data_IF_419063090704
#
_entry.id   IF_419063090704
#
_cell.length_a   1.000
_cell.length_b   1.000
_cell.length_c   1.000
_cell.angle_alpha   90.00
_cell.angle_beta   90.00
_cell.angle_gamma   90.00
#
_symmetry.space_group_name_H-M   'P 1'
#
loop_
_entity.id
_entity.type
_entity.pdbx_description
1 polymer ?
#
# COMPACT_ATOMS: atom_id res chain seq x y z
N UNK A 1 15.32 -0.75 -13.76
CA UNK A 1 15.11 -0.86 -12.24
C UNK A 1 13.24 -0.61 -12.03
N UNK A 2 12.65 -1.65 -11.20
CA UNK A 2 11.42 -1.61 -11.20
C UNK A 2 11.08 -0.22 -10.86
N UNK A 3 9.69 0.32 -11.28
CA UNK A 3 8.86 1.18 -11.26
C UNK A 3 9.34 2.11 -9.75
N UNK A 4 9.69 3.03 -9.12
CA UNK A 4 9.55 3.88 -8.16
C UNK A 4 11.22 3.71 -7.16
N UNK A 5 12.45 3.04 -7.10
CA UNK A 5 13.26 2.88 -6.95
C UNK A 5 14.38 3.22 -7.50
N UNK A 6 15.07 4.55 -6.68
CA UNK A 6 16.30 5.37 -6.95
C UNK A 6 17.53 5.13 -5.77
N UNK A 7 18.20 5.50 -6.37
CA UNK A 7 19.48 5.89 -5.25
C UNK A 7 21.31 5.86 -6.25
N UNK A 8 22.23 5.76 -5.49
CA UNK A 8 23.26 5.75 -5.84
C UNK A 8 23.91 4.33 -5.98
N UNK A 9 24.97 4.12 -6.87
CA UNK A 9 25.68 2.63 -6.81
C UNK A 9 26.37 2.50 -5.94
N UNK A 10 26.55 1.91 -4.87
CA UNK A 10 27.73 1.75 -4.01
C UNK A 10 28.59 0.49 -4.68
N UNK A 11 28.01 -0.18 -5.45
CA UNK A 11 29.13 -1.35 -5.37
C UNK A 11 28.59 -2.05 -6.75
N UNK A 12 29.55 -2.56 -7.53
CA UNK A 12 29.00 -3.82 -8.60
C UNK A 12 29.78 -4.87 -8.29
N UNK A 13 29.73 -6.29 -8.12
CA UNK A 13 30.05 -7.16 -8.06
C UNK A 13 29.68 -8.16 -9.06
N UNK A 14 30.92 -8.51 -9.89
CA UNK A 14 30.55 -9.01 -11.20
C UNK A 14 30.98 -10.54 -10.36
N UNK A 15 29.87 -12.10 -11.02
CA UNK A 15 30.56 -13.23 -10.98
C UNK A 15 30.55 -14.16 -12.33
N UNK A 16 31.21 -14.57 -12.75
CA UNK A 16 31.73 -14.76 -14.25
C UNK A 16 32.38 -16.45 -14.47
N UNK A 17 31.75 -17.39 -14.86
CA UNK A 17 31.77 -19.70 -15.08
C UNK A 17 33.91 -19.11 -15.53
N UNK A 18 33.83 -18.23 -16.09
CA UNK A 18 35.52 -18.24 -16.35
C UNK A 18 36.41 -17.90 -15.50
N UNK A 19 35.93 -17.09 -14.45
CA UNK A 19 37.22 -17.25 -13.20
C UNK A 19 37.15 -17.70 -12.15
N UNK A 20 35.96 -19.22 -12.27
CA UNK A 20 35.64 -20.00 -11.33
C UNK A 20 34.78 -19.70 -10.57
N UNK A 21 34.02 -18.49 -10.69
CA UNK A 21 32.49 -18.66 -9.86
C UNK A 21 31.73 -19.66 -10.30
N UNK A 22 31.05 -20.16 -8.89
CA UNK A 22 30.00 -21.04 -9.33
C UNK A 22 28.56 -20.37 -9.31
N UNK A 23 28.18 -20.79 -10.52
CA UNK A 23 26.91 -20.29 -11.14
C UNK A 23 26.07 -21.09 -11.30
N UNK A 24 25.06 -20.99 -11.53
CA UNK A 24 24.03 -21.94 -11.67
C UNK A 24 23.64 -22.43 -12.92
N UNK A 25 23.76 -23.23 -13.71
CA UNK A 25 23.14 -24.17 -14.95
C UNK A 25 22.80 -23.40 -15.87
N UNK A 26 23.39 -23.22 -17.11
CA UNK A 26 23.06 -21.87 -18.46
C UNK A 26 23.45 -20.52 -17.71
N UNK A 27 23.85 -20.35 -16.59
CA UNK A 27 24.56 -18.93 -16.56
C UNK A 27 26.12 -18.95 -16.78
N UNK A 28 26.10 -18.07 -17.70
CA UNK A 28 27.80 -17.46 -17.83
C UNK A 28 28.26 -16.93 -17.07
N UNK A 29 27.68 -15.88 -16.22
CA UNK A 29 28.08 -14.39 -15.69
C UNK A 29 26.97 -13.71 -15.12
N UNK A 30 26.67 -13.04 -13.84
CA UNK A 30 25.61 -12.82 -12.82
C UNK A 30 26.46 -10.88 -12.49
N UNK A 31 25.98 -10.43 -12.45
CA UNK A 31 26.31 -8.75 -12.16
C UNK A 31 25.12 -8.46 -10.79
N UNK A 32 25.95 -8.29 -10.04
CA UNK A 32 25.26 -7.73 -8.69
C UNK A 32 25.34 -6.16 -8.71
N UNK A 33 24.26 -5.67 -8.78
CA UNK A 33 24.55 -3.92 -8.52
C UNK A 33 23.92 -3.77 -6.86
N UNK A 34 24.65 -3.27 -6.03
CA UNK A 34 24.36 -2.57 -5.14
C UNK A 34 23.55 -1.14 -5.00
N UNK A 35 22.51 -0.53 -4.85
CA UNK A 35 22.13 0.91 -4.83
C UNK A 35 21.81 0.78 -3.58
N UNK A 36 22.31 2.26 -2.56
CA UNK A 36 21.80 2.24 -1.82
C UNK A 36 20.96 3.99 -1.53
N UNK A 37 19.83 4.30 -0.95
CA UNK A 37 19.32 5.33 -1.38
C UNK A 37 19.56 5.88 0.41
N UNK A 38 18.96 7.10 0.83
CA UNK A 38 18.66 7.93 2.00
C UNK A 38 17.60 8.41 1.58
N UNK A 39 16.73 7.82 2.84
CA UNK A 39 15.04 8.22 3.25
C UNK A 39 14.70 9.06 3.92
N UNK A 40 14.60 10.32 4.03
CA UNK A 40 14.11 11.16 5.05
C UNK A 40 12.71 10.26 5.34
N UNK A 41 12.21 11.15 6.89
CA UNK A 41 10.92 11.18 6.72
C UNK A 41 9.88 11.73 6.03
N UNK A 42 9.02 11.75 5.48
CA UNK A 42 8.39 11.99 4.94
C UNK A 42 6.87 11.82 5.26
N UNK A 43 5.86 13.04 4.71
CA UNK A 43 4.55 12.48 4.88
C UNK A 43 3.82 11.33 4.36
N UNK A 44 3.08 10.55 5.12
CA UNK A 44 2.62 9.14 4.61
C UNK A 44 3.21 7.83 5.29
N UNK A 45 4.84 8.51 6.13
CA UNK A 45 5.69 7.49 6.52
C UNK A 45 5.06 7.08 7.87
N UNK A 46 5.26 5.71 8.28
CA UNK A 46 4.55 5.31 9.25
C UNK A 46 5.36 5.59 10.83
N UNK A 47 5.33 6.00 11.83
CA UNK A 47 5.70 6.30 13.27
C UNK A 47 4.89 5.63 14.34
N UNK A 48 5.61 5.34 15.44
CA UNK A 48 5.23 4.39 16.31
C UNK A 48 5.90 4.83 17.95
N UNK A 49 5.15 5.25 18.76
CA UNK A 49 6.12 4.59 19.87
C UNK A 49 5.73 3.73 20.44
N UNK A 50 6.53 3.66 21.68
CA UNK A 50 6.85 2.15 23.02
C UNK A 50 5.37 1.12 23.01
N UNK A 51 4.26 2.56 23.18
CA UNK A 51 3.23 1.88 23.91
C UNK A 51 2.31 1.51 22.80
N UNK A 52 2.17 0.78 21.64
CA UNK A 52 1.59 0.79 20.62
C UNK A 52 0.61 1.77 19.89
N UNK A 53 1.26 2.87 20.22
CA UNK A 53 0.78 4.62 19.16
C UNK A 53 1.34 4.52 18.35
N UNK A 54 0.76 3.83 17.10
CA UNK A 54 1.02 3.51 15.68
C UNK A 54 0.16 4.76 14.93
N UNK A 55 0.95 5.87 13.89
CA UNK A 55 0.35 6.60 13.44
C UNK A 55 0.87 7.02 12.36
N UNK A 56 0.34 7.86 11.10
CA UNK A 56 1.33 8.00 9.93
C UNK A 56 1.05 9.88 9.55
N UNK A 57 2.34 10.72 9.51
CA UNK A 57 2.74 11.54 9.32
C UNK A 57 2.09 12.37 8.43
N UNK A 58 0.66 13.45 8.91
CA UNK A 58 -0.25 13.71 8.37
C UNK A 58 0.36 14.93 7.47
N UNK A 59 1.17 15.55 8.48
CA UNK A 59 1.76 17.08 7.80
C UNK A 59 3.19 17.51 8.35
N UNK A 60 4.15 18.11 7.83
CA UNK A 60 5.17 18.64 7.92
C UNK A 60 5.37 20.17 8.14
N UNK A 61 5.18 20.26 9.36
CA UNK A 61 5.14 22.01 9.44
C UNK A 61 6.76 22.59 9.48
N UNK A 62 6.33 24.07 9.00
CA UNK A 62 7.81 24.47 9.19
C UNK A 62 7.81 24.38 10.89
N UNK A 63 8.99 25.50 11.45
CA UNK A 63 9.64 25.47 12.78
C UNK A 63 8.82 26.85 13.21
N UNK A 64 8.50 27.60 12.26
CA UNK A 64 8.04 28.77 12.91
C UNK A 64 6.11 28.51 12.97
N UNK A 65 5.68 27.30 12.51
CA UNK A 65 4.22 27.61 12.86
C UNK A 65 4.33 26.37 13.98
N UNK A 66 5.13 25.71 14.47
CA UNK A 66 4.73 24.90 15.53
C UNK A 66 4.65 25.43 16.93
N UNK A 67 3.81 24.92 17.51
CA UNK A 67 3.54 25.50 19.03
C UNK A 67 4.56 25.48 19.90
N UNK A 68 5.26 26.55 20.88
CA UNK A 68 6.29 26.87 21.51
C UNK A 68 6.14 27.06 22.84
N UNK A 69 6.92 26.49 23.55
CA UNK A 69 6.88 27.22 25.16
C UNK A 69 7.48 28.29 25.07
N UNK A 70 7.08 28.54 26.60
CA UNK A 70 7.35 29.88 27.20
C UNK A 70 8.80 30.38 27.18
N UNK A 71 9.80 29.39 27.14
CA UNK A 71 11.24 29.90 26.36
C UNK A 71 11.98 29.79 24.98
N UNK A 72 10.36 29.76 23.99
CA UNK A 72 10.86 29.73 22.71
C UNK A 72 10.84 28.57 21.89
N UNK A 73 11.14 27.94 22.38
CA UNK A 73 11.42 26.30 21.76
C UNK A 73 10.31 25.54 21.41
N UNK A 74 10.04 25.38 20.13
CA UNK A 74 9.21 24.76 19.56
C UNK A 74 9.19 23.11 19.88
N UNK A 75 7.57 23.04 19.74
CA UNK A 75 7.39 21.24 19.97
C UNK A 75 7.95 20.10 18.61
N UNK A 76 8.58 19.71 18.45
CA UNK A 76 8.74 18.54 17.53
C UNK A 76 7.69 17.46 16.76
N UNK A 77 7.42 17.24 17.76
CA UNK A 77 5.60 16.49 17.25
C UNK A 77 4.33 16.56 18.07
N UNK A 78 2.96 16.96 17.33
CA UNK A 78 2.02 16.85 18.42
C UNK A 78 1.36 15.65 18.05
N UNK A 79 0.79 15.13 18.82
CA UNK A 79 0.02 13.47 19.11
C UNK A 79 -1.51 13.92 19.48
N UNK A 80 -2.28 13.46 18.73
CA UNK A 80 -3.85 13.32 19.16
C UNK A 80 -4.26 12.75 20.80
N UNK A 81 -4.57 13.50 21.52
CA UNK A 81 -5.28 13.13 23.15
C UNK A 81 -6.03 11.84 22.78
N UNK A 82 -6.94 12.06 22.16
CA UNK A 82 -8.11 11.05 21.89
C UNK A 82 -7.82 9.50 21.62
N UNK A 83 -6.34 9.11 21.16
CA UNK A 83 -6.13 7.91 21.21
C UNK A 83 -5.73 7.08 22.17
N UNK A 84 -5.23 8.16 23.46
CA UNK A 84 -5.20 7.50 24.96
C UNK A 84 -6.18 6.86 25.58
N UNK A 85 -7.53 7.61 26.15
CA UNK A 85 -8.22 6.79 26.58
C UNK A 85 -9.14 5.63 26.16
N UNK A 86 -8.81 5.94 24.76
CA UNK A 86 -9.47 4.60 23.75
C UNK A 86 -8.19 3.18 24.07
N UNK A 87 -7.52 3.43 24.34
CA UNK A 87 -6.67 2.21 23.99
C UNK A 87 -5.68 1.89 25.41
N UNK A 88 -5.87 2.55 26.67
CA UNK A 88 -5.48 2.22 27.97
C UNK A 88 -4.25 2.36 28.18
N UNK A 89 -3.36 3.19 26.63
CA UNK A 89 -2.08 3.06 27.13
C UNK A 89 -1.01 4.35 27.73
N UNK A 90 -1.57 4.43 29.29
CA UNK A 90 -1.58 5.64 29.76
C UNK A 90 0.43 5.78 30.16
N UNK A 91 0.89 4.47 29.83
CA UNK A 91 2.52 4.49 29.87
C UNK A 91 2.80 5.24 29.12
N UNK A 92 2.43 5.79 27.84
CA UNK A 92 2.81 7.28 26.98
C UNK A 92 2.89 8.17 27.59
N UNK A 93 1.81 8.28 28.70
CA UNK A 93 1.84 9.82 29.28
C UNK A 93 2.70 9.76 30.37
N UNK A 94 3.19 8.70 31.20
CA UNK A 94 4.03 8.31 32.45
C UNK A 94 5.20 8.98 31.61
N UNK A 95 5.81 7.83 30.73
CA UNK A 95 6.89 8.11 29.54
C UNK A 95 7.16 9.87 29.48
N UNK A 96 5.91 10.49 28.77
CA UNK A 96 6.67 11.89 28.16
C UNK A 96 6.33 12.56 29.53
N UNK A 97 6.19 12.53 30.61
CA UNK A 97 6.05 13.35 31.90
C UNK A 97 7.64 13.26 32.63
N UNK A 98 8.26 11.35 32.87
CA UNK A 98 9.33 11.50 33.70
C UNK A 98 10.02 11.57 32.36
N UNK A 99 10.58 11.58 30.68
CA UNK A 99 11.23 12.37 29.80
C UNK A 99 11.21 13.23 30.11
N UNK A 100 10.30 14.65 30.40
CA UNK A 100 10.61 15.76 30.93
C UNK A 100 11.56 16.19 31.93
N UNK A 101 11.32 15.48 33.27
CA UNK A 101 12.11 15.68 34.53
C UNK A 101 13.41 15.13 33.87
N UNK A 102 13.78 13.98 33.20
CA UNK A 102 15.06 13.33 33.29
C UNK A 102 15.68 13.96 32.06
N UNK A 103 14.99 14.76 30.98
CA UNK A 103 15.96 15.80 29.98
C UNK A 103 16.52 16.99 31.19
N UNK A 104 15.76 17.15 31.60
CA UNK A 104 15.93 18.78 32.47
C UNK A 104 16.92 18.54 33.48
N UNK A 105 16.74 17.59 34.24
CA UNK A 105 17.73 16.80 35.34
C UNK A 105 18.97 16.42 34.74
N UNK A 106 19.51 16.29 33.74
CA UNK A 106 20.08 15.62 32.87
C UNK A 106 20.82 13.85 33.30
N UNK A 107 19.97 13.22 33.15
CA UNK A 107 20.16 12.03 33.25
C UNK A 107 19.04 11.00 32.40
N UNK A 108 19.49 9.41 32.82
CA UNK A 108 18.40 8.71 31.87
C UNK A 108 17.54 8.12 32.68
N UNK A 109 16.83 7.87 32.68
CA UNK A 109 15.85 7.09 33.64
C UNK A 109 15.64 5.36 33.14
N UNK A 110 15.93 4.53 34.10
CA UNK A 110 15.88 3.39 33.74
C UNK A 110 14.99 2.52 34.18
N UNK A 111 13.39 2.34 33.82
CA UNK A 111 12.43 1.52 34.32
C UNK A 111 11.93 0.23 33.68
N UNK A 112 12.43 -0.52 34.52
CA UNK A 112 12.43 -1.90 34.84
C UNK A 112 10.66 -2.35 33.93
N UNK A 113 10.56 -2.79 33.64
CA UNK A 113 8.63 -3.47 33.82
C UNK A 113 8.16 -4.09 34.91
N UNK A 114 7.28 -4.00 35.25
CA UNK A 114 6.23 -3.99 36.62
C UNK A 114 7.39 -3.18 37.86
N UNK A 115 8.12 -2.90 37.56
CA UNK A 115 9.41 -2.29 39.02
C UNK A 115 9.31 -1.21 38.52
N UNK A 116 8.56 -0.13 37.67
CA UNK A 116 9.11 1.08 37.47
C UNK A 116 8.83 2.02 38.38
N UNK A 117 8.47 3.68 38.25
CA UNK A 117 8.66 4.54 38.46
C UNK A 117 6.93 4.83 38.64
N UNK A 118 6.41 5.23 39.94
CA UNK A 118 5.19 5.36 40.59
C UNK A 118 4.79 6.74 39.91
N UNK A 119 3.62 7.05 39.86
CA UNK A 119 2.96 8.37 39.29
C UNK A 119 3.81 9.62 40.59
N UNK A 120 3.73 9.12 42.11
CA UNK A 120 4.35 9.80 43.24
C UNK A 120 5.24 10.70 42.66
N UNK A 121 6.29 9.40 42.52
CA UNK A 121 7.68 10.33 41.92
C UNK A 121 7.98 10.66 40.97
N UNK A 122 7.06 10.10 39.86
CA UNK A 122 7.27 10.79 38.68
C UNK A 122 6.60 12.45 38.94
N UNK A 123 5.73 12.79 39.67
CA UNK A 123 5.61 14.03 39.76
C UNK A 123 6.63 14.73 41.00
N UNK A 124 7.32 13.80 41.84
CA UNK A 124 8.50 14.89 42.58
C UNK A 124 9.51 15.25 41.80
N UNK A 125 9.93 14.25 40.60
CA UNK A 125 10.69 14.47 39.77
C UNK A 125 10.60 15.72 39.02
N UNK A 126 9.32 15.84 38.42
CA UNK A 126 8.69 17.20 37.63
C UNK A 126 9.05 18.49 38.31
N UNK A 127 8.47 18.11 39.79
CA UNK A 127 8.46 19.62 40.55
C UNK A 127 9.97 19.89 41.37
N UNK A 128 11.09 18.85 40.97
CA UNK A 128 12.71 18.93 41.52
C UNK A 128 13.06 19.75 39.89
N UNK A 129 12.41 19.20 38.80
CA UNK A 129 12.77 19.62 37.18
C UNK A 129 12.15 21.16 37.29
N UNK A 130 11.27 22.11 37.91
CA UNK A 130 10.92 23.30 38.16
C UNK A 130 9.77 23.25 37.18
N UNK A 131 8.93 21.74 37.18
CA UNK A 131 7.82 22.14 36.22
C UNK A 131 6.71 21.61 37.34
N UNK A 132 5.32 22.18 36.69
CA UNK A 132 3.99 21.58 37.56
C UNK A 132 4.20 20.36 38.20
N UNK A 133 3.39 19.67 38.65
CA UNK A 133 2.99 18.27 39.10
C UNK A 133 2.09 17.81 38.21
N UNK A 134 1.27 18.28 37.15
CA UNK A 134 0.36 17.81 36.82
C UNK A 134 1.37 17.78 35.02
N UNK A 135 2.43 17.79 35.40
CA UNK A 135 3.39 17.48 33.55
C UNK A 135 2.49 18.98 32.39
N UNK A 136 1.51 19.60 32.70
CA UNK A 136 1.54 20.22 31.94
C UNK A 136 2.14 21.61 31.73
N UNK A 137 2.17 22.53 30.68
CA UNK A 137 2.69 23.74 31.02
C UNK A 137 1.74 24.51 29.41
N UNK A 138 1.93 26.29 29.32
CA UNK A 138 1.70 26.79 28.90
C UNK A 138 1.71 27.19 27.41
N UNK A 139 1.36 26.39 26.24
CA UNK A 139 1.93 26.64 24.50
C UNK A 139 0.94 27.77 24.58
N UNK A 140 2.42 28.49 23.28
CA UNK A 140 1.73 29.43 22.66
C UNK A 140 1.37 29.39 20.54
N UNK A 141 0.74 29.31 20.29
CA UNK A 141 0.45 29.23 18.87
C UNK A 141 1.65 29.66 18.12
N UNK A 142 2.15 29.13 17.32
CA UNK A 142 3.20 29.87 16.37
C UNK A 142 3.00 30.74 15.09
N UNK A 143 1.55 30.74 14.49
CA UNK A 143 0.49 31.38 13.58
C UNK A 143 0.27 32.69 14.43
N UNK A 144 -0.04 32.17 15.65
CA UNK A 144 -0.72 33.61 16.15
C UNK A 144 -0.19 34.36 17.19
N UNK A 145 1.01 34.20 17.61
CA UNK A 145 1.20 34.01 19.35
C UNK A 145 0.43 34.03 20.22
N UNK A 146 -0.81 33.85 20.22
CA UNK A 146 -1.46 34.01 21.19
C UNK A 146 -1.27 32.39 21.77
N UNK A 147 -1.81 32.51 23.21
CA UNK A 147 -1.33 31.27 24.20
C UNK A 147 -2.99 30.17 24.21
N UNK A 148 -2.47 29.22 24.17
CA UNK A 148 -3.46 27.80 24.11
C UNK A 148 -4.70 28.05 25.69
N UNK A 149 -5.62 28.21 25.33
CA UNK A 149 -6.84 28.19 25.99
C UNK A 149 -6.37 27.11 27.47
N UNK A 150 -5.93 26.31 27.44
CA UNK A 150 -5.89 25.22 28.31
C UNK A 150 -4.17 24.77 28.48
N UNK A 151 -3.67 24.47 29.65
CA UNK A 151 -2.36 23.78 29.53
C UNK A 151 -2.11 22.83 29.30
N UNK A 152 -1.04 22.30 28.02
CA UNK A 152 -0.66 20.87 27.06
C UNK A 152 0.03 20.38 28.28
N UNK A 153 0.30 19.08 27.93
CA UNK A 153 0.68 18.24 28.55
C UNK A 153 1.94 18.02 27.38
N UNK A 154 3.39 18.68 27.80
CA UNK A 154 4.64 18.46 26.63
C UNK A 154 5.37 17.52 27.68
N UNK A 155 6.82 17.13 26.67
CA UNK A 155 7.74 15.94 27.26
C UNK A 155 8.32 15.26 25.72
N UNK A 156 9.10 14.31 26.87
CA UNK A 156 10.12 14.05 25.37
C UNK A 156 9.42 12.05 25.85
N UNK A 157 9.34 11.64 24.29
CA UNK A 157 8.44 10.37 24.03
C UNK A 157 9.88 9.75 23.55
N UNK A 158 10.27 8.69 23.20
CA UNK A 158 10.50 7.85 22.33
C UNK A 158 9.70 7.19 20.95
N UNK A 159 9.69 7.94 20.28
CA UNK A 159 9.32 7.55 18.64
C UNK A 159 9.95 6.44 17.54
N UNK A 160 9.80 5.64 17.18
CA UNK A 160 10.87 4.78 15.95
C UNK A 160 9.66 5.29 14.69
N UNK A 161 10.77 5.46 13.69
CA UNK A 161 10.24 4.77 12.69
C UNK A 161 10.19 3.48 12.33
N UNK A 162 9.02 3.60 11.56
CA UNK A 162 8.71 1.49 10.83
C UNK A 162 8.99 1.40 9.65
N UNK A 163 9.44 0.50 9.09
CA UNK A 163 9.79 0.23 8.10
C UNK A 163 8.26 -0.13 7.12
N UNK A 164 7.39 0.80 6.98
CA UNK A 164 6.14 1.16 6.56
C UNK A 164 6.43 2.32 5.98
N UNK A 165 7.13 2.87 4.54
CA UNK A 165 7.55 3.93 3.97
C UNK A 165 6.16 4.13 3.11
N UNK A 166 5.67 5.48 3.04
CA UNK A 166 5.04 5.55 1.81
C UNK A 166 5.05 5.16 0.11
N UNK A 167 6.60 5.44 0.28
CA UNK A 167 6.94 5.07 -1.36
C UNK A 167 7.28 3.83 -1.75
N UNK A 168 7.56 2.96 -0.77
CA UNK A 168 6.91 1.64 -0.80
C UNK A 168 5.89 1.02 -1.27
N UNK A 169 4.47 1.91 -0.93
CA UNK A 169 3.49 1.54 -0.64
C UNK A 169 2.79 1.91 -1.73
N UNK A 170 3.04 3.04 -2.51
CA UNK A 170 2.21 3.87 -3.80
C UNK A 170 2.71 2.94 -4.36
N UNK A 171 1.52 3.17 -5.62
CA UNK A 171 1.42 2.04 -6.85
C UNK A 171 0.10 2.47 -7.34
N UNK A 172 0.88 2.67 -8.87
CA UNK A 172 -0.14 2.89 -9.95
C UNK A 172 0.07 2.30 -11.04
N UNK A 173 -1.08 1.74 -12.18
CA UNK A 173 -0.95 1.34 -12.68
C UNK A 173 -1.53 1.76 -14.45
N UNK A 174 -1.23 2.20 -15.69
CA UNK A 174 -2.30 2.67 -16.39
C UNK A 174 -2.42 1.19 -17.29
N UNK A 175 -1.07 0.57 -17.85
CA UNK A 175 -1.35 -0.61 -18.81
C UNK A 175 0.07 -1.33 -18.34
N UNK A 176 0.19 -2.87 -18.46
CA UNK A 176 0.86 -3.32 -17.92
C UNK A 176 1.01 -5.09 -18.33
N UNK A 177 1.39 -6.05 -17.59
CA UNK A 177 1.48 -7.45 -17.83
C UNK A 177 -0.70 -7.95 -17.88
N UNK A 178 -0.10 -9.20 -18.63
CA UNK A 178 -1.42 -9.59 -18.39
C UNK A 178 -1.36 -11.65 -18.14
N UNK A 179 -2.08 -12.20 -17.35
CA UNK A 179 -2.14 -13.30 -17.11
C UNK A 179 -1.87 -14.02 -18.75
N UNK A 180 -1.40 -15.26 -19.23
CA UNK A 180 -1.51 -15.79 -20.15
C UNK A 180 -3.15 -16.81 -20.31
N UNK A 181 -3.54 -16.82 -19.22
CA UNK A 181 -4.69 -17.66 -19.44
C UNK A 181 -6.05 -16.89 -18.87
N UNK A 182 -6.21 -15.95 -18.27
CA UNK A 182 -7.42 -15.34 -17.83
C UNK A 182 -7.31 -13.96 -18.68
N UNK A 183 -6.29 -13.62 -19.05
CA UNK A 183 -6.47 -12.17 -19.95
C UNK A 183 -6.37 -10.79 -19.17
N UNK A 184 -6.23 -11.19 -17.25
CA UNK A 184 -6.89 -10.28 -16.20
C UNK A 184 -5.15 -9.99 -16.40
N UNK A 185 -4.93 -8.50 -15.80
CA UNK A 185 -4.21 -7.54 -15.05
C UNK A 185 -3.13 -8.47 -14.54
N UNK A 186 -2.32 -9.07 -14.18
CA UNK A 186 -1.28 -9.50 -13.06
C UNK A 186 -1.50 -8.71 -11.86
N UNK A 187 -1.47 -9.72 -10.77
CA UNK A 187 -1.09 -8.69 -9.12
C UNK A 187 0.05 -8.65 -8.61
N UNK A 188 0.23 -7.50 -8.23
CA UNK A 188 1.17 -7.35 -7.03
C UNK A 188 1.70 -5.99 -7.36
N UNK A 189 2.68 -5.34 -7.39
CA UNK A 189 3.60 -4.29 -7.17
C UNK A 189 4.78 -4.41 -8.00
N UNK A 190 5.38 -5.48 -7.71
CA UNK A 190 6.61 -5.63 -8.38
C UNK A 190 6.53 -6.03 -9.76
N UNK A 191 5.32 -6.67 -10.17
CA UNK A 191 4.96 -6.86 -11.57
C UNK A 191 4.35 -5.65 -11.98
N UNK A 192 4.16 -4.53 -11.76
CA UNK A 192 3.50 -3.69 -12.01
C UNK A 192 1.94 -4.16 -12.04
N UNK A 193 1.18 -4.59 -11.27
CA UNK A 193 -0.24 -5.58 -11.46
C UNK A 193 -1.38 -4.73 -11.23
N UNK A 194 -2.45 -5.08 -11.49
CA UNK A 194 -3.69 -4.24 -11.57
C UNK A 194 -4.13 -4.21 -10.14
N UNK A 195 -4.71 -3.26 -9.63
CA UNK A 195 -5.85 -3.46 -7.84
C UNK A 195 -6.57 -4.52 -8.46
N UNK A 196 -6.90 -4.91 -7.49
CA UNK A 196 -8.47 -5.93 -7.25
C UNK A 196 -9.33 -5.30 -7.30
N UNK A 197 -10.51 -5.48 -8.11
CA UNK A 197 -11.57 -5.15 -8.04
C UNK A 197 -12.64 -5.99 -7.42
N UNK A 198 -12.87 -6.15 -6.42
CA UNK A 198 -13.84 -7.71 -5.54
C UNK A 198 -14.85 -7.82 -5.38
N UNK A 199 -15.56 -8.75 -5.61
CA UNK A 199 -17.13 -9.13 -5.49
C UNK A 199 -18.14 -7.70 -4.39
N UNK A 200 -16.89 -7.63 -3.37
CA UNK A 200 -17.70 -6.27 -2.34
C UNK A 200 -17.70 -4.98 -3.08
N UNK A 201 -16.77 -4.88 -3.94
CA UNK A 201 -16.46 -3.78 -4.68
C UNK A 201 -17.47 -3.45 -6.05
N UNK A 202 -18.10 -4.74 -6.66
CA UNK A 202 -19.10 -5.09 -7.45
C UNK A 202 -20.60 -5.01 -6.71
N UNK A 203 -20.60 -5.22 -5.71
CA UNK A 203 -22.08 -4.67 -4.93
C UNK A 203 -22.02 -3.74 -4.67
N UNK A 204 -20.75 -3.01 -4.32
CA UNK A 204 -21.18 -1.71 -3.88
C UNK A 204 -21.19 -0.58 -5.32
N UNK A 205 -20.57 -0.85 -6.82
CA UNK A 205 -21.55 -0.52 -7.79
C UNK A 205 -23.05 -0.39 -7.88
N UNK A 206 -23.29 -1.92 -7.59
CA UNK A 206 -24.41 -2.35 -8.13
C UNK A 206 -25.16 -1.29 -7.12
N UNK A 207 -25.33 -1.57 -6.26
CA UNK A 207 -26.26 -0.97 -5.25
C UNK A 207 -26.23 0.79 -5.16
N UNK A 208 -25.47 1.65 -6.21
CA UNK A 208 -25.28 2.78 -6.45
C UNK A 208 -25.77 3.18 -7.84
N UNK A 209 -26.48 1.74 -8.89
CA UNK A 209 -27.22 1.85 -9.76
C UNK A 209 -25.89 1.93 -11.18
N UNK A 210 -24.68 2.22 -10.86
CA UNK A 210 -23.37 2.42 -11.67
C UNK A 210 -22.91 1.43 -12.70
N UNK A 211 -24.17 0.97 -13.65
CA UNK A 211 -24.04 -0.20 -14.65
C UNK A 211 -22.97 -0.02 -15.59
N UNK A 212 -22.42 1.21 -16.09
CA UNK A 212 -21.93 1.66 -16.97
C UNK A 212 -20.23 1.47 -16.64
N UNK A 213 -20.41 1.99 -15.17
CA UNK A 213 -18.62 2.01 -14.50
C UNK A 213 -18.61 0.54 -14.17
N UNK A 214 -19.47 0.12 -13.50
CA UNK A 214 -19.32 -1.48 -13.53
C UNK A 214 -18.97 -2.38 -14.80
N UNK A 215 -19.64 -2.16 -15.72
CA UNK A 215 -19.28 -2.82 -16.99
C UNK A 215 -17.66 -2.84 -17.26
N UNK A 216 -17.82 -1.38 -17.71
CA UNK A 216 -16.17 -1.17 -17.60
C UNK A 216 -15.04 -1.35 -16.94
N UNK A 217 -14.96 -1.77 -15.29
CA UNK A 217 -14.58 -2.43 -14.90
C UNK A 217 -14.40 -4.10 -15.08
N UNK A 218 -15.65 -4.09 -15.60
CA UNK A 218 -15.01 -6.07 -15.84
C UNK A 218 -15.13 -6.46 -17.29
N UNK A 219 -14.60 -5.33 -18.10
CA UNK A 219 -14.37 -5.65 -19.70
C UNK A 219 -12.68 -5.00 -19.91
N UNK A 220 -13.39 -3.54 -20.69
CA UNK A 220 -12.15 -3.32 -20.80
C UNK A 220 -11.00 -2.64 -20.27
N UNK A 221 -11.17 -2.55 -18.99
CA UNK A 221 -9.84 -2.37 -17.80
C UNK A 221 -9.38 -3.34 -17.03
N UNK A 222 -10.49 -4.95 -17.85
CA UNK A 222 -9.21 -6.27 -17.05
C UNK A 222 -9.22 -6.78 -18.48
N UNK A 223 -9.99 -8.25 -19.13
CA UNK A 223 -9.71 -9.24 -19.89
C UNK A 223 -10.82 -9.07 -21.00
N UNK A 224 -11.53 -7.88 -21.41
CA UNK A 224 -11.91 -7.72 -23.15
C UNK A 224 -10.36 -6.93 -23.83
N UNK A 225 -9.33 -8.40 -24.55
CA UNK A 225 -8.69 -7.86 -25.10
C UNK A 225 -8.81 -7.01 -26.38
N UNK A 226 -9.61 -7.38 -27.09
CA UNK A 226 -9.84 -6.34 -28.20
C UNK A 226 -10.66 -4.90 -27.50
N UNK A 227 -11.27 -4.79 -27.05
CA UNK A 227 -12.07 -3.89 -26.32
C UNK A 227 -11.46 -2.78 -25.97
N UNK A 228 -9.93 -3.28 -24.68
CA UNK A 228 -9.15 -2.62 -24.09
C UNK A 228 -8.05 -1.86 -25.15
N UNK A 229 -8.00 -2.41 -25.90
CA UNK A 229 -6.61 -1.97 -27.08
C UNK A 229 -7.87 -1.19 -27.52
N UNK A 230 -8.86 -1.32 -28.32
CA UNK A 230 -9.95 -0.21 -28.77
C UNK A 230 -9.72 1.17 -27.65
N UNK A 231 -10.18 0.75 -26.55
CA UNK A 231 -10.32 2.03 -25.82
C UNK A 231 -9.46 2.82 -25.27
N UNK A 232 -8.00 2.48 -25.64
CA UNK A 232 -6.66 2.66 -25.66
C UNK A 232 -6.61 3.86 -26.77
N UNK A 233 -6.64 3.46 -27.76
CA UNK A 233 -7.09 3.84 -28.91
C UNK A 233 -7.91 5.15 -29.08
N UNK A 234 -8.80 4.80 -28.98
CA UNK A 234 -9.98 6.16 -28.55
C UNK A 234 -9.33 7.02 -27.54
N UNK A 235 -9.12 6.61 -26.27
CA UNK A 235 -8.68 7.81 -25.85
C UNK A 235 -7.42 8.59 -25.92
N UNK A 236 -6.39 8.05 -27.19
CA UNK A 236 -5.14 8.69 -27.45
C UNK A 236 -5.78 9.78 -28.58
N UNK A 237 -6.62 9.10 -29.45
CA UNK A 237 -7.50 10.15 -30.59
C UNK A 237 -8.65 11.12 -30.21
N UNK A 238 -8.88 11.19 -28.98
CA UNK A 238 -10.00 11.84 -27.97
C UNK A 238 -11.10 11.67 -28.68
N UNK A 239 -11.87 9.96 -28.92
CA UNK A 239 -12.66 9.76 -29.80
C UNK A 239 -13.37 9.22 -28.46
N UNK A 240 -14.72 8.97 -28.85
CA UNK A 240 -15.80 7.94 -28.15
C UNK A 240 -15.39 6.54 -27.66
N UNK A 241 -14.93 6.28 -26.64
CA UNK A 241 -14.63 4.48 -26.42
C UNK A 241 -16.48 3.99 -26.87
N UNK A 242 -15.89 2.68 -28.03
CA UNK A 242 -16.80 2.28 -28.35
C UNK A 242 -17.38 1.12 -27.59
N UNK A 243 -18.19 0.17 -28.61
CA UNK A 243 -18.47 -0.81 -27.84
C UNK A 243 -17.68 -2.04 -27.30
N UNK A 244 -18.50 -2.30 -26.22
CA UNK A 244 -17.65 -3.87 -24.84
C UNK A 244 -17.76 -4.88 -25.72
N UNK A 245 -16.65 -5.84 -25.65
CA UNK A 245 -17.08 -7.38 -26.20
C UNK A 245 -17.22 -8.47 -25.04
N UNK A 246 -16.97 -9.29 -25.08
CA UNK A 246 -17.37 -10.96 -24.01
C UNK A 246 -15.75 -10.57 -23.81
N UNK A 247 -15.87 -11.05 -22.15
CA UNK A 247 -14.59 -11.34 -21.15
C UNK A 247 -13.98 -12.35 -22.06
N UNK A 248 -12.57 -12.35 -21.73
CA UNK A 248 -11.88 -13.37 -21.86
C UNK A 248 -11.79 -14.77 -21.04
N UNK A 249 -12.44 -14.34 -19.87
CA UNK A 249 -12.77 -15.35 -18.68
C UNK A 249 -13.70 -16.24 -18.54
N UNK A 250 -15.14 -15.57 -19.83
CA UNK A 250 -15.98 -16.09 -20.42
C UNK A 250 -16.01 -17.19 -20.81
N UNK A 251 -15.10 -17.42 -22.00
CA UNK A 251 -14.09 -18.04 -22.81
C UNK A 251 -13.83 -19.34 -22.08
N UNK A 252 -12.84 -18.75 -21.14
CA UNK A 252 -12.43 -19.64 -20.14
C UNK A 252 -12.87 -20.81 -19.41
N UNK A 253 -13.84 -20.16 -18.57
CA UNK A 253 -15.59 -20.80 -17.85
C UNK A 253 -16.22 -21.48 -19.50
N UNK A 254 -16.65 -21.17 -20.02
CA UNK A 254 -16.66 -22.00 -21.48
C UNK A 254 -16.38 -23.21 -21.79
N UNK A 255 -15.29 -22.93 -21.94
CA UNK A 255 -13.53 -24.29 -22.07
C UNK A 255 -13.54 -25.54 -21.09
N UNK A 256 -13.62 -24.49 -19.97
CA UNK A 256 -13.58 -25.87 -18.94
C UNK A 256 -14.65 -26.49 -17.95
N UNK A 257 -16.17 -25.98 -18.57
CA UNK A 257 -17.35 -27.06 -18.44
C UNK A 257 -17.45 -27.97 -19.65
N UNK A 258 -16.98 -27.41 -20.76
CA UNK A 258 -16.61 -28.33 -22.04
C UNK A 258 -15.80 -29.42 -21.83
N UNK A 259 -14.62 -29.24 -21.09
CA UNK A 259 -13.53 -29.94 -20.69
C UNK A 259 -14.20 -31.11 -19.67
N UNK A 260 -15.40 -30.14 -18.71
CA UNK A 260 -15.56 -31.55 -18.31
C UNK A 260 -16.95 -32.36 -18.43
N UNK A 261 -17.14 -32.64 -19.60
CA UNK A 261 -18.15 -32.95 -20.71
C UNK A 261 -19.37 -32.62 -20.70
N UNK A 262 -19.24 -31.27 -20.00
CA UNK A 262 -20.81 -30.04 -20.26
C UNK A 262 -20.70 -29.38 -21.45
N UNK A 263 -21.52 -29.79 -22.38
CA UNK A 263 -21.89 -29.28 -23.53
C UNK A 263 -22.71 -27.75 -23.41
N UNK A 264 -22.37 -26.64 -23.76
CA UNK A 264 -22.82 -24.88 -23.00
C UNK A 264 -22.72 -24.41 -24.43
N UNK A 265 -23.88 -24.19 -24.51
CA UNK A 265 -24.31 -23.20 -26.09
C UNK A 265 -24.90 -22.18 -25.74
N UNK A 266 -24.09 -21.17 -25.92
CA UNK A 266 -24.98 -19.34 -26.19
C UNK A 266 -25.88 -19.24 -26.97
N UNK A 267 -26.68 -19.56 -26.23
CA UNK A 267 -28.64 -19.23 -27.79
C UNK A 267 -28.77 -17.48 -27.56
N UNK A 268 -29.41 -16.91 -29.18
CA UNK A 268 -29.65 -15.76 -29.04
C UNK A 268 -31.33 -15.80 -28.39
N UNK A 269 -32.07 -14.75 -27.50
CA UNK A 269 -33.69 -15.02 -27.13
C UNK A 269 -34.12 -14.93 -28.79
N UNK A 270 -35.22 -16.20 -28.75
CA UNK A 270 -35.53 -16.40 -29.97
C UNK A 270 -35.27 -17.57 -30.65
N UNK A 271 -34.08 -18.27 -30.83
CA UNK A 271 -33.57 -19.70 -30.99
C UNK A 271 -34.21 -20.41 -30.81
N UNK A 272 -35.78 -20.95 -30.92
CA UNK A 272 -36.10 -22.94 -30.86
C UNK A 272 -35.82 -23.51 -31.79
N UNK A 273 -34.43 -24.21 -31.41
CA UNK A 273 -34.21 -25.26 -32.12
C UNK A 273 -33.18 -26.49 -31.76
N UNK A 274 -33.44 -27.51 -31.20
CA UNK A 274 -32.74 -28.53 -30.68
C UNK A 274 -32.13 -29.12 -32.29
N UNK A 275 -31.26 -28.16 -33.23
CA UNK A 275 -30.26 -29.07 -33.38
C UNK A 275 -28.77 -29.11 -33.43
N UNK A 276 -28.97 -30.55 -33.10
CA UNK A 276 -27.91 -31.13 -33.17
C UNK A 276 -26.57 -30.42 -34.16
N UNK A 277 -25.84 -30.21 -33.84
CA UNK A 277 -24.59 -29.90 -35.08
C UNK A 277 -24.32 -31.07 -35.78
N UNK A 278 -24.90 -30.75 -37.09
CA UNK A 278 -24.56 -32.24 -38.14
C UNK A 278 -22.96 -32.11 -37.98
N UNK A 279 -22.59 -33.52 -38.05
CA UNK A 279 -20.79 -33.75 -37.71
C UNK A 279 -20.46 -32.24 -38.13
N UNK A 280 -19.35 -31.61 -37.11
CA UNK A 280 -18.29 -30.90 -37.38
C UNK A 280 -17.10 -32.30 -37.77
N UNK A 281 -17.41 -32.02 -38.77
CA UNK A 281 -15.97 -33.36 -39.90
C UNK A 281 -14.90 -33.25 -39.33
N UNK A 282 -14.16 -34.22 -38.10
CA UNK A 282 -12.86 -33.49 -37.84
C UNK A 282 -12.16 -33.74 -38.79
N UNK A 283 -11.03 -32.40 -38.55
CA UNK A 283 -9.87 -32.73 -39.62
C UNK A 283 -8.94 -33.82 -39.44
N UNK A 284 -9.43 -34.91 -38.07
CA UNK A 284 -8.92 -35.82 -38.01
C UNK A 284 -9.71 -36.77 -38.53
N UNK A 285 -10.56 -37.32 -39.41
CA UNK A 285 -11.13 -38.06 -40.29
C UNK A 285 -10.75 -37.38 -41.41
N UNK A 286 -10.60 -36.82 -42.20
CA UNK A 286 -10.14 -36.32 -43.39
C UNK A 286 -8.68 -36.67 -43.53
N UNK A 287 -8.01 -36.54 -42.31
CA UNK A 287 -6.58 -36.83 -42.55
C UNK A 287 -6.26 -39.02 -42.92
N UNK A 288 -7.74 -39.27 -41.95
CA UNK A 288 -7.27 -41.16 -42.28
C UNK A 288 -7.81 -41.61 -43.31
N UNK A 289 -8.45 -41.00 -44.52
CA UNK A 289 -9.48 -41.40 -45.86
C UNK A 289 -8.26 -40.84 -46.65
N UNK A 290 -7.27 -39.74 -46.81
CA UNK A 290 -6.09 -39.60 -47.31
C UNK A 290 -4.87 -40.71 -47.34
N UNK A 291 -5.06 -41.46 -46.26
CA UNK A 291 -3.78 -42.62 -46.08
C UNK A 291 -4.43 -43.85 -46.65
N UNK A 292 -5.51 -44.11 -46.94
CA UNK A 292 -5.94 -45.02 -47.53
C UNK A 292 -6.63 -45.33 -49.21
N UNK A 293 -6.31 -44.16 -49.86
CA UNK A 293 -6.13 -44.10 -51.35
C UNK A 293 -4.98 -43.89 -51.69
#
# INVERSE_FOLDING_TARGET
MENGKRGRVIGVKVFSRERGDKLDSGIIKRIHIEVAELRAASVGDKLAGRHGNKGVISRVLPEEDMPYMADGRPVDMILTPLGVPSRMNLGQILELHLGLAAHTLGYQAIVPPFAGATDTEIKGELVQAGFSASGKMKLFDGRSGESFSQDVAVGYMYIMKLHHMVEDKIHMRSIGPYSLITQQPLGGKAQGGGQRFGEMEVWALLGHGAAYTLREMLTIKSDDILGRSAAFDAIVKGERIKQMNAPASWSVLLNTLRGLALDVELRKEGETGHELPAKRSSNYERRRERRTA
#
